data_IF_004593086065
#
_entry.id   IF_004593086065
#
_cell.length_a   1.000
_cell.length_b   1.000
_cell.length_c   1.000
_cell.angle_alpha   90.00
_cell.angle_beta   90.00
_cell.angle_gamma   90.00
#
_symmetry.space_group_name_H-M   'P 1'
#
loop_
_entity.id
_entity.type
_entity.pdbx_description
1 polymer ?
#
# COMPACT_ATOMS: atom_id res chain seq x y z
N UNK A 1 -35.38 -5.23 -13.66
CA UNK A 1 -33.96 -5.82 -13.38
C UNK A 1 -33.34 -5.56 -14.83
N UNK A 2 -32.67 -4.01 -15.09
CA UNK A 2 -31.93 -3.50 -16.30
C UNK A 2 -30.87 -4.01 -16.80
N UNK A 3 -29.63 -4.57 -16.05
CA UNK A 3 -28.80 -5.16 -16.22
C UNK A 3 -28.32 -6.49 -16.50
N UNK A 4 -29.16 -7.26 -16.66
CA UNK A 4 -28.60 -8.58 -17.09
C UNK A 4 -28.26 -9.16 -18.56
N UNK A 5 -28.09 -7.93 -19.81
CA UNK A 5 -27.78 -8.15 -20.68
C UNK A 5 -26.17 -8.11 -21.06
N UNK A 6 -25.36 -7.81 -19.86
CA UNK A 6 -24.01 -7.21 -19.38
C UNK A 6 -23.69 -8.11 -18.24
N UNK A 7 -24.30 -8.72 -17.82
CA UNK A 7 -23.54 -9.40 -16.66
C UNK A 7 -22.48 -10.39 -16.97
N UNK A 8 -22.47 -11.25 -17.96
CA UNK A 8 -21.89 -12.17 -18.31
C UNK A 8 -20.25 -11.39 -18.58
N UNK A 9 -20.19 -10.07 -18.24
CA UNK A 9 -19.05 -9.50 -18.88
C UNK A 9 -18.30 -9.44 -17.17
N UNK A 10 -19.18 -9.60 -16.28
CA UNK A 10 -18.35 -9.89 -14.83
C UNK A 10 -18.00 -11.21 -14.38
N UNK A 11 -18.93 -11.81 -15.07
CA UNK A 11 -18.64 -13.50 -14.53
C UNK A 11 -17.67 -14.20 -15.52
N UNK A 12 -17.22 -13.57 -17.05
CA UNK A 12 -15.82 -14.28 -17.84
C UNK A 12 -15.06 -13.61 -17.58
N UNK A 13 -14.83 -12.18 -16.98
CA UNK A 13 -13.90 -11.43 -17.17
C UNK A 13 -13.41 -11.06 -16.26
N UNK A 14 -13.76 -11.44 -15.14
CA UNK A 14 -13.53 -10.86 -13.68
C UNK A 14 -12.45 -12.54 -13.48
N UNK A 15 -11.16 -11.94 -13.35
CA UNK A 15 -10.05 -13.14 -12.49
C UNK A 15 -10.15 -13.12 -11.29
N UNK A 16 -10.88 -13.44 -10.44
CA UNK A 16 -10.95 -14.06 -9.08
C UNK A 16 -9.39 -15.05 -8.63
N UNK A 17 -8.43 -14.47 -8.98
CA UNK A 17 -7.15 -14.80 -7.73
C UNK A 17 -7.36 -14.60 -6.37
N UNK A 18 -7.57 -16.00 -5.71
CA UNK A 18 -7.88 -16.10 -3.85
C UNK A 18 -6.60 -16.49 -3.45
N UNK A 19 -5.75 -15.66 -2.99
CA UNK A 19 -4.59 -16.49 -1.64
C UNK A 19 -4.83 -17.78 -0.94
N UNK A 20 -4.10 -18.46 -1.27
CA UNK A 20 -4.97 -19.90 -0.17
C UNK A 20 -4.96 -19.39 1.72
N UNK A 21 -5.92 -19.72 1.42
CA UNK A 21 -5.97 -19.87 3.47
C UNK A 21 -5.22 -20.01 4.12
N UNK A 22 -5.15 -19.60 5.36
CA UNK A 22 -3.90 -20.44 6.56
C UNK A 22 -2.55 -20.33 5.89
N UNK A 23 -2.26 -18.74 5.39
CA UNK A 23 -0.78 -18.62 5.19
C UNK A 23 -0.88 -17.05 5.21
N UNK A 24 0.41 -16.74 5.69
CA UNK A 24 0.80 -15.77 5.73
C UNK A 24 0.97 -14.65 4.55
N UNK A 25 0.70 -13.46 4.54
CA UNK A 25 0.59 -12.02 3.58
C UNK A 25 1.32 -11.66 3.96
N UNK A 26 2.48 -11.38 2.77
CA UNK A 26 3.14 -9.81 2.43
C UNK A 26 3.42 -8.82 1.55
N UNK A 27 3.05 -8.19 2.20
CA UNK A 27 2.84 -6.79 0.89
C UNK A 27 3.94 -6.07 0.51
N UNK A 28 4.51 -6.07 0.04
CA UNK A 28 6.03 -5.32 -0.32
C UNK A 28 5.42 -4.44 -1.35
N UNK A 29 5.73 -2.88 -1.03
CA UNK A 29 6.08 -1.37 -1.88
C UNK A 29 6.78 -0.96 -1.88
N UNK A 30 7.68 -0.49 -2.85
CA UNK A 30 8.60 -0.23 -3.29
C UNK A 30 8.27 1.18 -4.28
N UNK A 31 9.08 2.42 -4.21
CA UNK A 31 9.41 3.26 -4.20
C UNK A 31 9.58 3.59 -5.79
N UNK A 32 8.50 3.65 -6.38
CA UNK A 32 8.56 3.80 -8.20
C UNK A 32 9.25 4.99 -8.99
N UNK A 33 10.41 4.77 -9.32
CA UNK A 33 11.74 6.27 -9.82
C UNK A 33 11.50 6.56 -8.38
N UNK A 34 11.92 6.69 -7.24
CA UNK A 34 12.41 7.08 -6.31
C UNK A 34 13.63 7.93 -6.01
N UNK A 35 14.82 7.98 -7.09
CA UNK A 35 15.70 8.31 -7.33
C UNK A 35 15.49 9.82 -7.92
N UNK A 36 14.66 9.72 -8.98
CA UNK A 36 14.39 10.76 -9.25
C UNK A 36 13.37 11.81 -8.33
N UNK A 37 12.57 11.04 -7.51
CA UNK A 37 11.74 11.93 -6.36
C UNK A 37 12.92 12.99 -5.90
N UNK A 38 13.63 11.40 -5.13
CA UNK A 38 14.88 12.25 -4.02
C UNK A 38 15.67 13.35 -4.94
N UNK A 39 15.90 13.60 -6.04
CA UNK A 39 16.54 14.70 -6.66
C UNK A 39 15.18 16.17 -6.46
N UNK A 40 13.99 15.38 -7.34
CA UNK A 40 13.78 16.86 -7.15
C UNK A 40 13.16 17.33 -5.54
N UNK A 41 12.68 16.44 -4.69
CA UNK A 41 12.54 17.17 -3.66
C UNK A 41 14.28 17.23 -2.50
N UNK A 42 15.18 17.51 -3.44
CA UNK A 42 16.43 17.57 -2.85
C UNK A 42 16.66 17.28 -1.46
N UNK A 43 16.57 15.60 -1.30
CA UNK A 43 16.36 14.67 -0.24
C UNK A 43 18.34 14.29 -0.23
N UNK A 44 18.56 14.96 1.14
CA UNK A 44 20.06 14.70 1.96
C UNK A 44 20.13 13.38 1.57
N UNK A 45 21.87 13.25 1.29
CA UNK A 45 21.90 11.49 0.90
C UNK A 45 23.30 11.99 2.27
N UNK A 46 23.60 10.56 2.32
CA UNK A 46 23.03 9.24 2.04
C UNK A 46 21.79 8.76 2.10
N UNK A 47 21.02 9.50 3.75
CA UNK A 47 19.80 9.46 4.21
C UNK A 47 19.43 10.78 4.64
N UNK A 48 17.64 10.93 4.08
CA UNK A 48 16.88 12.17 4.24
C UNK A 48 16.27 11.72 5.91
N UNK A 49 16.51 12.37 6.70
CA UNK A 49 15.43 11.81 8.07
C UNK A 49 14.32 12.55 7.81
N UNK A 50 13.67 13.41 7.28
CA UNK A 50 12.91 14.01 7.03
C UNK A 50 11.75 12.97 5.94
N UNK A 51 12.29 12.14 4.94
CA UNK A 51 11.83 11.46 4.29
C UNK A 51 11.28 10.08 5.20
N UNK A 52 12.31 9.64 6.10
CA UNK A 52 12.46 8.65 6.56
C UNK A 52 10.81 8.48 7.57
N UNK A 53 10.68 9.66 8.41
CA UNK A 53 10.17 9.84 9.21
C UNK A 53 8.45 9.96 8.60
N UNK A 54 8.33 10.95 7.19
CA UNK A 54 7.44 10.63 6.24
C UNK A 54 6.39 9.29 6.03
N UNK A 55 7.93 8.69 5.58
CA UNK A 55 7.35 6.85 5.55
C UNK A 55 6.77 6.04 6.71
N UNK A 56 7.46 6.32 7.64
CA UNK A 56 7.41 5.80 9.11
C UNK A 56 6.05 6.11 9.81
N UNK A 57 5.37 7.53 9.36
CA UNK A 57 4.16 7.97 10.07
C UNK A 57 2.90 7.29 8.99
N UNK A 58 3.54 7.58 7.59
CA UNK A 58 2.46 6.52 6.37
C UNK A 58 2.52 5.22 7.07
N UNK A 59 3.30 4.43 7.28
CA UNK A 59 3.06 2.61 8.13
C UNK A 59 2.37 2.85 9.07
N UNK A 60 2.57 3.60 10.13
CA UNK A 60 2.23 3.75 11.57
C UNK A 60 0.05 3.50 11.14
N UNK A 61 0.03 4.71 10.29
CA UNK A 61 -1.34 4.98 10.18
C UNK A 61 -1.75 4.04 9.30
N UNK A 62 -0.87 3.20 8.95
CA UNK A 62 -1.66 2.07 8.10
C UNK A 62 -1.87 0.64 8.64
N UNK A 63 -0.98 0.41 10.08
CA UNK A 63 -1.18 -0.31 10.82
C UNK A 63 -2.44 -0.03 11.95
N UNK A 64 -2.90 1.68 11.97
CA UNK A 64 -3.98 1.77 12.92
C UNK A 64 -5.12 1.49 11.95
N UNK A 65 -5.22 1.76 10.74
CA UNK A 65 -6.55 1.50 9.97
C UNK A 65 -6.54 0.13 9.80
N UNK A 66 -5.51 -0.80 9.30
CA UNK A 66 -5.44 -2.03 9.10
C UNK A 66 -5.13 -3.16 10.41
N UNK A 67 -6.09 -3.58 11.57
CA UNK A 67 -5.66 -4.81 12.13
C UNK A 67 -5.41 -5.64 12.22
N UNK A 68 -5.68 -6.58 10.58
CA UNK A 68 -5.04 -7.57 10.38
C UNK A 68 -3.50 -7.48 10.32
N UNK A 69 -2.91 -6.77 9.78
CA UNK A 69 -1.27 -5.97 10.00
C UNK A 69 -1.03 -6.64 11.34
N UNK A 70 -0.06 -7.09 11.27
CA UNK A 70 0.40 -7.72 13.08
C UNK A 70 2.00 -6.87 12.81
N UNK A 71 2.47 -6.81 11.96
CA UNK A 71 4.12 -6.12 11.76
C UNK A 71 4.31 -5.40 10.17
N UNK A 72 4.97 -4.56 10.43
CA UNK A 72 5.88 -3.63 9.15
C UNK A 72 6.95 -3.36 9.44
N UNK A 73 7.80 -3.60 8.34
CA UNK A 73 9.25 -2.72 8.35
C UNK A 73 9.86 -2.15 6.95
N UNK A 74 10.10 -1.34 7.23
CA UNK A 74 10.79 -0.52 6.10
C UNK A 74 12.63 -0.06 6.21
N UNK A 75 12.78 -0.19 4.81
CA UNK A 75 14.24 0.42 4.84
C UNK A 75 14.15 1.38 3.73
N UNK A 76 14.72 2.43 3.61
CA UNK A 76 15.05 3.44 2.47
C UNK A 76 13.77 3.31 1.76
N UNK A 77 13.52 3.17 0.95
CA UNK A 77 12.40 3.55 -0.01
C UNK A 77 10.99 2.36 0.03
N UNK A 78 11.39 1.35 0.64
CA UNK A 78 10.63 0.16 0.40
C UNK A 78 9.61 0.08 1.90
N UNK A 79 8.73 -0.64 1.86
CA UNK A 79 8.13 -0.84 2.93
C UNK A 79 7.30 -2.36 2.78
N UNK A 80 7.61 -3.35 3.51
CA UNK A 80 6.82 -4.36 3.49
C UNK A 80 5.91 -4.66 5.04
N UNK A 81 4.47 -5.06 5.01
CA UNK A 81 3.37 -4.97 5.70
C UNK A 81 2.86 -6.74 5.68
N UNK A 82 3.25 -7.10 7.08
CA UNK A 82 2.60 -8.40 7.25
C UNK A 82 1.72 -8.51 7.77
N UNK A 83 -0.02 -9.20 7.31
CA UNK A 83 -0.68 -9.41 7.67
C UNK A 83 -0.91 -11.18 8.05
N UNK A 84 -1.43 -11.21 9.29
CA UNK A 84 -2.26 -12.34 9.94
C UNK A 84 -2.15 -13.99 8.64
N UNK A 85 -2.15 -14.42 9.33
CA UNK A 85 -2.50 -15.72 8.17
C UNK A 85 -4.02 -15.84 8.47
N UNK A 86 -4.72 -15.47 9.43
CA UNK A 86 -6.22 -15.68 9.38
C UNK A 86 -6.94 -14.57 8.76
N UNK A 87 -6.30 -13.26 7.64
CA UNK A 87 -6.63 -12.34 7.31
C UNK A 87 -7.56 -12.94 6.50
N UNK A 88 -8.71 -12.45 6.66
CA UNK A 88 -9.60 -11.95 5.35
C UNK A 88 -10.43 -10.78 4.84
N UNK A 89 -8.86 -9.79 4.46
CA UNK A 89 -8.66 -8.75 4.00
C UNK A 89 -9.12 -8.79 2.15
N UNK A 90 -10.52 -7.98 2.24
CA UNK A 90 -10.51 -8.53 0.71
C UNK A 90 -10.65 -9.61 0.37
N UNK A 91 -11.12 -10.34 0.57
CA UNK A 91 -11.61 -11.76 1.02
C UNK A 91 -9.94 -12.52 -0.08
N UNK A 92 -9.29 -12.05 0.69
CA UNK A 92 -7.88 -12.58 -0.04
C UNK A 92 -7.40 -12.36 -1.12
N UNK A 93 -8.71 -11.74 -2.00
CA UNK A 93 -8.68 -11.07 -3.46
C UNK A 93 -6.93 -10.29 -3.64
N UNK A 94 -6.02 -11.27 -4.52
CA UNK A 94 -5.06 -10.50 -5.22
C UNK A 94 -5.32 -9.01 -5.47
N UNK A 95 -6.79 -8.74 -6.01
CA UNK A 95 -6.78 -7.31 -6.27
C UNK A 95 -6.63 -6.23 -4.76
N UNK A 96 -7.31 -6.97 -3.90
CA UNK A 96 -7.09 -6.14 -2.71
C UNK A 96 -5.76 -5.79 -2.33
N UNK A 97 -4.49 -6.15 -2.76
CA UNK A 97 -3.30 -5.52 -2.91
C UNK A 97 -2.94 -4.54 -3.85
N UNK A 98 -4.07 -4.13 -4.76
CA UNK A 98 -3.76 -2.96 -5.37
C UNK A 98 -4.61 -2.03 -4.71
N UNK A 99 -5.86 -2.64 -4.46
CA UNK A 99 -6.61 -1.62 -3.66
C UNK A 99 -5.55 -1.36 -2.14
N UNK A 100 -5.07 -1.55 -1.21
CA UNK A 100 -4.20 -1.73 -0.43
C UNK A 100 -2.88 -0.61 -0.80
N UNK A 101 -2.48 -1.22 -1.93
CA UNK A 101 -1.41 0.19 -2.68
C UNK A 101 -2.34 1.21 -2.90
N UNK A 102 -2.91 1.96 -3.51
CA UNK A 102 -3.75 2.73 -3.44
C UNK A 102 -4.10 4.12 -2.17
N UNK A 103 -4.30 2.95 -1.39
CA UNK A 103 -4.98 3.98 0.12
C UNK A 103 -3.02 4.47 0.70
N UNK A 104 -2.12 3.49 0.73
CA UNK A 104 -0.80 4.11 0.91
C UNK A 104 0.02 5.39 -0.07
N UNK A 105 -0.62 4.99 -1.10
CA UNK A 105 -0.19 5.96 -2.35
C UNK A 105 -0.60 6.81 -2.03
N UNK A 106 -1.92 7.44 -1.60
CA UNK A 106 -3.24 8.62 -1.17
C UNK A 106 -2.47 8.88 0.01
N UNK A 107 -2.12 8.05 1.11
CA UNK A 107 -2.02 8.77 2.27
C UNK A 107 0.01 9.45 2.09
N UNK A 108 0.53 8.73 1.61
CA UNK A 108 1.87 9.38 0.99
C UNK A 108 1.68 10.63 0.29
N UNK A 109 0.72 10.83 -0.69
CA UNK A 109 0.22 12.36 -1.05
C UNK A 109 -0.09 13.59 -0.09
N UNK A 110 -1.00 12.89 0.46
CA UNK A 110 -1.93 14.03 1.59
C UNK A 110 -0.82 14.23 2.65
N UNK A 111 -0.04 13.68 2.96
CA UNK A 111 0.78 13.72 3.90
C UNK A 111 1.98 14.62 3.28
N UNK A 112 2.12 14.27 2.04
CA UNK A 112 3.44 14.99 1.30
C UNK A 112 2.78 16.71 0.97
N UNK A 113 1.56 16.48 1.12
CA UNK A 113 1.05 18.04 0.47
C UNK A 113 0.91 18.58 1.77
N UNK A 114 0.84 17.76 3.08
CA UNK A 114 0.39 18.32 4.26
C UNK A 114 1.80 19.05 4.93
N UNK A 115 2.63 18.21 4.74
CA UNK A 115 4.32 18.14 5.19
C UNK A 115 5.20 19.44 4.50
N UNK A 116 5.00 19.27 3.32
CA UNK A 116 5.52 20.07 2.03
C UNK A 116 4.91 21.41 2.45
N UNK A 117 3.73 21.76 3.27
CA UNK A 117 3.54 23.11 4.13
C UNK A 117 4.17 23.61 5.61
N UNK A 118 5.16 22.75 5.61
CA UNK A 118 5.92 22.84 6.78
C UNK A 118 7.95 22.52 6.25
N UNK A 119 7.62 22.36 5.77
CA UNK A 119 9.04 22.86 5.34
C UNK A 119 9.61 24.08 4.56
#
# INVERSE_FOLDING_TARGET
>A
MANSKYEYVKREFEFHRHLPASNWIVVLIDGCHFHRFSELHAFEKPNDERALRLMNACATSMLEKFPDIVFAYGVSDEYSFVFREKTEFHKRRESGKISFLMILRRLHILMGELYAIQI
#
